data_IF_751372268672
#
_entry.id   IF_751372268672
#
_cell.length_a   1.000
_cell.length_b   1.000
_cell.length_c   1.000
_cell.angle_alpha   90.00
_cell.angle_beta   90.00
_cell.angle_gamma   90.00
#
_symmetry.space_group_name_H-M   'P 1'
#
loop_
_entity.id
_entity.type
_entity.pdbx_description
1 polymer ?
#
# COMPACT_ATOMS: atom_id res chain seq x y z
N UNK A 1 -10.39 0.75 -3.56
CA UNK A 1 -9.56 0.92 -3.06
C UNK A 1 -8.85 -0.11 -1.82
N UNK A 2 -7.13 -0.36 -2.06
CA UNK A 2 -6.95 -1.08 -1.60
C UNK A 2 -5.39 0.03 -0.85
N UNK A 3 -5.21 0.37 0.75
CA UNK A 3 -4.44 0.80 0.69
C UNK A 3 -3.15 0.52 1.37
N UNK A 4 -2.31 1.03 1.80
CA UNK A 4 -1.06 0.49 2.22
C UNK A 4 -0.44 1.46 2.83
N UNK A 5 0.30 1.48 4.01
CA UNK A 5 1.15 1.84 5.38
C UNK A 5 2.53 1.39 4.87
N UNK A 6 3.66 2.26 5.18
CA UNK A 6 4.60 2.01 5.31
C UNK A 6 5.64 2.36 6.15
N UNK A 7 5.65 2.07 7.30
CA UNK A 7 6.34 3.15 8.60
C UNK A 7 7.60 2.72 9.44
N UNK A 8 8.52 3.56 9.11
CA UNK A 8 9.72 3.00 9.72
C UNK A 8 9.75 4.12 10.74
N UNK A 9 10.87 4.15 11.91
CA UNK A 9 10.88 4.77 13.10
C UNK A 9 11.29 6.03 12.62
N UNK A 10 11.50 6.96 11.76
CA UNK A 10 11.60 8.55 11.37
C UNK A 10 10.07 8.43 9.83
N UNK A 11 9.79 7.44 9.40
CA UNK A 11 8.88 7.44 8.03
C UNK A 11 7.89 6.61 8.19
N UNK A 12 6.44 7.85 7.54
CA UNK A 12 5.06 7.40 7.66
C UNK A 12 4.91 7.75 6.52
N UNK A 13 5.03 6.78 5.04
CA UNK A 13 4.23 6.58 3.95
C UNK A 13 2.91 5.70 3.72
N UNK A 14 2.27 6.41 3.13
CA UNK A 14 1.23 5.60 2.37
C UNK A 14 1.40 5.37 0.59
N UNK A 15 0.59 4.07 0.62
CA UNK A 15 0.27 4.00 -0.84
C UNK A 15 -0.49 3.19 -1.04
N UNK A 16 -1.19 3.65 -2.04
CA UNK A 16 -2.83 3.46 -2.30
C UNK A 16 -2.95 3.03 -3.68
N UNK A 17 -3.93 2.09 -4.09
CA UNK A 17 -3.96 1.66 -5.19
C UNK A 17 -5.69 1.26 -5.49
N UNK A 18 -6.08 1.94 -6.41
CA UNK A 18 -7.09 1.60 -7.05
C UNK A 18 -7.31 1.49 -8.58
N UNK A 19 -7.90 0.24 -8.76
CA UNK A 19 -8.24 -0.02 -10.37
C UNK A 19 -9.81 0.36 -10.65
N UNK A 20 -9.64 1.62 -11.75
CA UNK A 20 -11.19 1.77 -12.46
C UNK A 20 -11.28 1.73 -13.68
N UNK A 21 -11.65 0.37 -13.75
CA UNK A 21 -12.33 -0.23 -14.75
C UNK A 21 -10.65 -0.56 -15.51
N UNK A 22 -10.19 -0.02 -17.13
CA UNK A 22 -9.29 -0.23 -17.40
C UNK A 22 -7.89 0.96 -16.66
N UNK A 23 -8.33 1.59 -15.88
CA UNK A 23 -7.31 2.78 -15.66
C UNK A 23 -7.29 1.79 -13.95
N UNK A 24 -5.41 2.06 -13.36
CA UNK A 24 -5.43 2.16 -12.34
C UNK A 24 -4.39 3.24 -11.45
N UNK A 25 -5.20 3.64 -10.87
CA UNK A 25 -4.87 4.80 -9.93
C UNK A 25 -4.05 5.01 -8.68
N UNK A 26 -2.91 5.49 -8.76
CA UNK A 26 -1.37 4.54 -7.52
C UNK A 26 -1.91 6.29 -7.27
N UNK A 27 -1.76 6.10 -5.93
CA UNK A 27 -1.39 7.38 -4.76
C UNK A 27 -0.36 7.02 -3.97
N UNK A 28 0.46 7.91 -3.74
CA UNK A 28 1.79 7.52 -2.87
C UNK A 28 2.07 8.89 -2.16
N UNK A 29 2.90 8.77 -0.93
CA UNK A 29 2.71 10.28 -0.57
C UNK A 29 3.76 9.79 0.79
N UNK A 30 4.23 10.69 1.61
CA UNK A 30 4.30 11.18 3.37
C UNK A 30 3.33 11.47 3.91
N UNK A 31 2.48 10.83 5.02
CA UNK A 31 1.46 10.90 5.53
C UNK A 31 1.65 12.47 6.26
N UNK A 32 0.42 13.36 5.73
CA UNK A 32 1.10 14.77 6.36
C UNK A 32 1.08 15.53 5.20
N UNK A 33 1.41 15.25 4.25
CA UNK A 33 1.98 15.47 2.53
C UNK A 33 0.81 15.96 1.55
N UNK A 34 0.84 16.39 0.85
CA UNK A 34 -0.08 16.44 -0.40
C UNK A 34 0.47 15.05 -1.22
N UNK A 35 1.23 14.53 -0.71
CA UNK A 35 1.84 13.49 -2.26
C UNK A 35 1.86 13.45 -3.32
N UNK A 36 1.88 11.99 -4.10
CA UNK A 36 1.56 12.43 -5.62
C UNK A 36 0.39 10.87 -5.84
N UNK A 37 0.00 11.51 -7.16
CA UNK A 37 -0.72 10.60 -7.63
C UNK A 37 -0.31 10.22 -9.05
N UNK A 38 -0.62 8.92 -9.40
CA UNK A 38 -0.37 8.58 -10.73
C UNK A 38 -1.17 7.58 -11.22
N UNK A 39 -2.22 7.92 -12.79
CA UNK A 39 -3.42 7.00 -13.27
C UNK A 39 -2.37 6.47 -14.38
N UNK A 40 -2.75 5.08 -14.49
CA UNK A 40 -2.10 4.13 -15.39
C UNK A 40 -3.10 3.47 -16.32
N UNK A 41 -3.81 4.25 -17.65
CA UNK A 41 -4.47 3.24 -18.62
C UNK A 41 -3.56 2.08 -18.95
N UNK A 42 -5.02 1.18 -18.78
CA UNK A 42 -4.26 0.01 -19.41
C UNK A 42 -4.73 -0.33 -21.01
N UNK A 43 -4.97 -1.09 -21.41
CA UNK A 43 -5.59 -1.80 -22.69
C UNK A 43 -7.23 -2.47 -22.46
N UNK A 44 -6.97 -3.36 -21.33
CA UNK A 44 -7.94 -4.14 -21.07
C UNK A 44 -8.23 -4.22 -19.32
N UNK A 45 -9.38 -3.75 -18.48
CA UNK A 45 -9.50 -4.36 -17.34
C UNK A 45 -9.24 -5.47 -16.94
N UNK A 46 -9.24 -6.09 -17.38
CA UNK A 46 -8.12 -7.63 -17.00
C UNK A 46 -6.67 -7.38 -16.75
N UNK A 47 -5.97 -6.54 -18.15
CA UNK A 47 -4.58 -6.12 -17.36
C UNK A 47 -4.45 -5.11 -16.40
N UNK A 48 -5.50 -4.31 -16.37
CA UNK A 48 -5.21 -3.53 -15.15
C UNK A 48 -5.12 -4.04 -13.49
N UNK A 49 -6.19 -5.14 -13.88
CA UNK A 49 -6.35 -6.48 -12.41
C UNK A 49 -5.23 -6.74 -12.35
N UNK A 50 -4.35 -7.45 -13.19
CA UNK A 50 -3.16 -8.37 -12.84
C UNK A 50 -1.96 -7.24 -12.79
N UNK A 51 -2.16 -5.80 -13.43
CA UNK A 51 -1.26 -4.95 -12.81
C UNK A 51 -1.06 -4.85 -11.55
N UNK A 52 -2.47 -4.37 -10.97
CA UNK A 52 -2.58 -4.19 -9.69
C UNK A 52 -1.76 -5.14 -8.61
N UNK A 53 -2.37 -6.28 -8.96
CA UNK A 53 -2.49 -7.85 -7.91
C UNK A 53 -0.59 -7.83 -7.35
N UNK A 54 0.00 -7.55 -9.53
CA UNK A 54 1.23 -7.35 -9.14
C UNK A 54 2.17 -6.53 -8.37
N UNK A 55 2.17 -5.49 -8.61
CA UNK A 55 2.09 -4.14 -8.26
C UNK A 55 2.15 -4.00 -6.57
N UNK A 56 1.14 -4.82 -5.80
CA UNK A 56 0.45 -4.94 -4.48
C UNK A 56 1.70 -5.95 -3.68
N UNK A 57 1.83 -7.41 -4.91
CA UNK A 57 2.84 -8.54 -4.32
C UNK A 57 4.18 -7.58 -4.11
N UNK A 58 4.45 -6.87 -4.86
CA UNK A 58 5.59 -6.38 -4.96
C UNK A 58 5.96 -5.47 -3.72
N UNK A 59 5.11 -4.45 -3.52
CA UNK A 59 5.37 -3.77 -2.44
C UNK A 59 5.03 -4.22 -0.96
N UNK A 60 4.07 -5.51 -0.94
CA UNK A 60 3.79 -6.26 0.52
C UNK A 60 5.21 -6.94 0.97
N UNK A 61 5.74 -7.47 -0.30
CA UNK A 61 7.15 -8.22 -0.04
C UNK A 61 8.11 -7.00 0.48
N UNK A 62 7.87 -5.52 0.05
CA UNK A 62 9.12 -4.58 0.30
C UNK A 62 8.62 -3.94 1.99
N UNK A 63 7.28 -4.75 2.51
CA UNK A 63 7.64 -4.41 4.26
C UNK A 63 6.34 -3.15 3.80
N UNK A 64 5.57 -3.05 2.76
CA UNK A 64 4.23 -2.02 2.68
C UNK A 64 2.83 -3.12 3.31
N UNK A 65 2.20 -2.76 4.47
CA UNK A 65 1.26 -3.51 5.04
C UNK A 65 0.20 -3.03 4.83
N UNK A 66 -0.94 -4.26 3.68
CA UNK A 66 -2.22 -3.96 3.44
C UNK A 66 -3.22 -3.24 4.52
N UNK A 67 -3.56 -2.09 4.83
CA UNK A 67 -4.71 -1.47 5.40
C UNK A 67 -5.88 -1.93 4.44
N UNK A 68 -6.94 -3.47 4.42
CA UNK A 68 -7.88 -3.62 4.14
C UNK A 68 -8.69 -2.70 5.16
N UNK A 69 -9.27 -1.52 4.83
CA UNK A 69 -10.41 -1.14 4.66
C UNK A 69 -11.83 -2.03 5.12
N UNK A 70 -11.55 -2.94 6.11
CA UNK A 70 -12.73 -3.40 6.48
C UNK A 70 -13.37 -2.51 7.54
N UNK A 71 -14.93 -2.25 7.79
CA UNK A 71 -15.23 -1.26 8.57
C UNK A 71 -14.82 -1.86 10.03
N UNK A 72 -14.33 -2.47 10.56
CA UNK A 72 -14.11 -3.74 12.21
C UNK A 72 -12.94 -3.09 12.92
N UNK A 73 -12.79 -1.74 13.42
CA UNK A 73 -11.90 -1.65 14.22
C UNK A 73 -10.52 -1.72 13.97
N UNK A 74 -9.90 -0.52 14.21
CA UNK A 74 -7.93 -0.15 14.64
C UNK A 74 -7.66 -0.94 16.02
N UNK A 75 -6.41 -1.20 15.65
CA UNK A 75 -5.06 -1.43 15.18
C UNK A 75 -4.64 -3.05 15.33
N UNK A 76 -4.20 -3.47 14.32
CA UNK A 76 -2.92 -4.64 15.28
C UNK A 76 -1.56 -4.61 14.02
N UNK A 77 -1.02 -2.88 15.31
CA UNK A 77 0.55 -3.30 15.02
C UNK A 77 1.17 -4.61 15.11
N UNK A 78 1.11 -5.83 13.92
CA UNK A 78 2.19 -6.57 14.40
C UNK A 78 3.76 -5.93 13.99
N UNK A 79 4.24 -5.57 15.15
CA UNK A 79 5.47 -5.29 15.16
C UNK A 79 5.86 -6.67 15.01
N UNK A 80 6.36 -6.68 13.87
CA UNK A 80 7.41 -7.65 14.34
C UNK A 80 8.58 -7.51 14.73
N UNK A 81 8.44 -7.99 15.79
CA UNK A 81 9.63 -7.89 17.08
C UNK A 81 11.27 -8.15 16.73
N UNK A 82 11.78 -7.21 16.20
CA UNK A 82 13.14 -7.37 16.13
C UNK A 82 13.55 -7.18 17.99
N UNK A 83 13.13 -8.34 18.29
CA UNK A 83 13.91 -8.44 19.87
C UNK A 83 15.40 -8.57 20.19
N UNK A 84 15.90 -7.66 20.19
CA UNK A 84 17.13 -7.92 20.38
C UNK A 84 17.24 -8.43 22.18
N UNK A 85 17.82 -9.58 22.13
CA UNK A 85 18.01 -9.89 23.45
C UNK A 85 19.41 -9.37 23.99
N UNK A 86 19.36 -8.60 25.09
CA UNK A 86 20.26 -8.23 25.43
C UNK A 86 21.40 -9.39 26.70
N UNK A 87 22.67 -8.63 26.40
CA UNK A 87 23.46 -10.06 27.45
C UNK A 87 23.40 -9.04 28.51
#
# INVERSE_FOLDING_TARGET
>A
MRHFIYQDEKSHKFWAVEQQGNELHISWGKVGTKGQSQIKSFSDAAAAEKAELKLIAEKVKKGYVEQAKDNSLQPSQTVTGSLKVAD
#
